data_IF_077241856751
#
_entry.id   IF_077241856751
#
_cell.length_a   1.000
_cell.length_b   1.000
_cell.length_c   1.000
_cell.angle_alpha   90.00
_cell.angle_beta   90.00
_cell.angle_gamma   90.00
#
_symmetry.space_group_name_H-M   'P 1'
#
loop_
_entity.id
_entity.type
_entity.pdbx_description
1 polymer ?
#
# COMPACT_ATOMS: atom_id res chain seq x y z
N UNK A 1 -22.17 -15.53 -3.16
CA UNK A 1 -20.79 -16.66 -3.51
C UNK A 1 -19.59 -16.27 -2.79
N UNK A 2 -18.86 -16.40 -1.45
CA UNK A 2 -17.90 -15.60 -1.37
C UNK A 2 -17.09 -16.50 -1.58
N UNK A 3 -16.20 -16.74 -2.73
CA UNK A 3 -14.95 -17.82 -2.61
C UNK A 3 -13.77 -17.11 -1.74
N UNK A 4 -13.75 -18.65 -1.20
CA UNK A 4 -12.32 -18.55 0.05
C UNK A 4 -11.26 -18.12 -1.04
N UNK A 5 -10.81 -17.42 -0.78
CA UNK A 5 -9.16 -16.94 -1.91
C UNK A 5 -8.28 -17.59 -0.75
N UNK A 6 -7.68 -18.86 -1.07
CA UNK A 6 -7.13 -19.86 -0.46
C UNK A 6 -5.73 -19.17 -1.19
N UNK A 7 -4.33 -18.83 -0.06
CA UNK A 7 -3.16 -19.07 -1.04
C UNK A 7 -2.79 -20.71 -1.62
N UNK A 8 -2.25 -20.48 -2.98
CA UNK A 8 -1.79 -21.53 -3.50
C UNK A 8 -0.61 -22.18 -2.44
N UNK A 9 -0.03 -21.51 -2.06
CA UNK A 9 1.49 -22.31 -1.23
C UNK A 9 0.77 -21.98 0.24
N UNK A 10 1.02 -22.59 1.01
CA UNK A 10 0.73 -22.44 2.27
C UNK A 10 1.98 -21.77 3.33
N UNK A 11 2.97 -21.75 2.37
CA UNK A 11 4.22 -20.53 3.19
C UNK A 11 4.01 -19.38 2.82
N UNK A 12 3.23 -18.81 1.90
CA UNK A 12 2.67 -17.74 1.56
C UNK A 12 1.75 -16.66 3.07
N UNK A 13 0.79 -18.36 3.45
CA UNK A 13 0.06 -17.99 4.32
C UNK A 13 0.67 -16.86 5.78
N UNK A 14 -0.06 -15.97 6.09
CA UNK A 14 0.16 -15.16 7.16
C UNK A 14 -0.48 -16.23 8.77
N UNK A 15 0.34 -16.85 9.42
CA UNK A 15 -0.34 -17.03 10.56
C UNK A 15 0.12 -16.37 12.24
N UNK A 16 -1.56 -16.02 12.54
CA UNK A 16 -1.57 -15.53 13.68
C UNK A 16 -1.37 -16.00 14.87
N UNK A 17 -0.35 -15.65 15.85
CA UNK A 17 0.22 -16.63 16.83
C UNK A 17 -0.83 -16.00 18.29
N UNK A 18 -0.96 -16.68 19.18
CA UNK A 18 -1.24 -16.64 20.26
C UNK A 18 -2.81 -16.18 20.09
N UNK A 19 -3.82 -16.76 19.70
CA UNK A 19 -5.14 -16.82 19.32
C UNK A 19 -5.31 -18.05 19.06
N UNK A 20 -6.59 -18.11 19.40
CA UNK A 20 -7.53 -19.19 19.40
C UNK A 20 -7.87 -19.87 17.94
N UNK A 21 -7.78 -19.10 17.27
CA UNK A 21 -7.39 -19.73 15.30
C UNK A 21 -6.23 -18.45 14.89
N UNK A 22 -5.39 -19.55 14.38
CA UNK A 22 -4.64 -18.76 13.75
C UNK A 22 -4.30 -18.70 12.24
N UNK A 23 -5.72 -18.35 12.13
CA UNK A 23 -6.22 -18.21 10.29
C UNK A 23 -6.50 -17.00 10.49
N UNK A 24 -6.17 -15.91 9.39
CA UNK A 24 -6.28 -14.87 8.83
C UNK A 24 -6.27 -15.47 7.14
N UNK A 25 -7.19 -14.51 6.44
CA UNK A 25 -7.31 -14.91 4.98
C UNK A 25 -6.41 -13.33 4.43
N UNK A 26 -5.33 -13.69 4.57
CA UNK A 26 -4.31 -12.78 4.43
C UNK A 26 -2.80 -13.68 3.96
N UNK A 27 -2.39 -13.04 2.84
CA UNK A 27 -0.61 -13.80 1.84
C UNK A 27 0.22 -13.03 2.01
N UNK A 28 1.40 -13.55 2.38
CA UNK A 28 2.55 -12.65 1.95
C UNK A 28 3.25 -12.53 0.39
N UNK A 29 3.69 -11.35 0.37
CA UNK A 29 3.71 -10.93 -1.10
C UNK A 29 4.78 -10.15 -1.06
N UNK A 30 6.19 -11.09 -2.26
CA UNK A 30 7.47 -10.54 -2.37
C UNK A 30 7.28 -9.21 -3.40
N UNK A 31 8.07 -8.35 -3.01
CA UNK A 31 8.36 -7.09 -3.47
C UNK A 31 9.45 -6.83 -4.34
N UNK A 32 9.65 -5.73 -4.84
CA UNK A 32 10.93 -5.48 -5.97
C UNK A 32 12.39 -5.69 -5.20
N UNK A 33 12.93 -6.70 -4.98
CA UNK A 33 14.36 -6.83 -4.69
C UNK A 33 14.16 -7.14 -2.93
N UNK A 34 12.99 -7.50 -2.31
CA UNK A 34 12.63 -7.20 -0.94
C UNK A 34 11.45 -8.55 -1.12
N UNK A 35 12.01 -9.70 -0.13
CA UNK A 35 10.88 -10.67 0.43
C UNK A 35 9.89 -10.39 1.30
N UNK A 36 8.84 -10.97 1.02
CA UNK A 36 7.69 -10.69 1.80
C UNK A 36 7.19 -8.90 2.35
N UNK A 37 7.37 -8.72 1.33
CA UNK A 37 7.50 -6.77 1.37
C UNK A 37 6.10 -6.06 1.86
N UNK A 38 4.95 -7.10 1.34
CA UNK A 38 3.66 -6.79 1.55
C UNK A 38 3.08 -8.07 1.93
N UNK A 39 1.64 -7.76 2.60
CA UNK A 39 0.74 -8.50 3.25
C UNK A 39 -0.66 -8.60 2.23
N UNK A 40 -1.03 -9.10 1.18
CA UNK A 40 -2.52 -8.66 0.45
C UNK A 40 -3.32 -9.41 1.40
N UNK A 41 -4.21 -8.74 1.99
CA UNK A 41 -5.53 -9.05 2.62
C UNK A 41 -6.76 -8.68 2.54
N UNK A 42 -7.56 -9.87 3.44
CA UNK A 42 -9.16 -10.00 3.21
C UNK A 42 -9.64 -7.92 3.64
N UNK A 43 -10.32 -7.06 3.75
CA UNK A 43 -10.92 -6.48 4.18
C UNK A 43 -11.44 -6.84 5.76
N UNK A 44 -10.99 -6.11 6.60
CA UNK A 44 -11.36 -6.53 7.86
C UNK A 44 -13.32 -6.55 8.14
N UNK A 45 -13.55 -7.74 8.46
CA UNK A 45 -15.41 -7.66 8.66
C UNK A 45 -15.61 -8.72 10.11
N UNK A 46 -16.38 -7.98 10.70
CA UNK A 46 -17.13 -8.60 11.65
C UNK A 46 -16.89 -10.49 11.89
N UNK A 47 -17.95 -10.57 10.81
CA UNK A 47 -18.13 -11.80 10.58
C UNK A 47 -17.20 -13.28 10.33
N UNK A 48 -15.82 -12.62 9.84
CA UNK A 48 -14.62 -13.35 9.72
C UNK A 48 -13.74 -12.79 10.38
N UNK A 49 -13.82 -12.04 11.54
CA UNK A 49 -12.11 -11.48 12.56
C UNK A 49 -12.98 -11.91 13.86
N UNK A 50 -13.91 -11.95 13.85
CA UNK A 50 -14.59 -11.67 15.56
C UNK A 50 -15.44 -10.44 15.85
N UNK A 51 -16.05 -9.94 16.71
CA UNK A 51 -16.40 -8.61 16.91
C UNK A 51 -15.28 -8.12 17.22
N UNK A 52 -14.14 -8.08 17.89
CA UNK A 52 -13.06 -6.98 18.57
C UNK A 52 -11.92 -6.71 17.09
N UNK A 53 -11.81 -7.43 16.19
CA UNK A 53 -10.79 -7.49 15.08
C UNK A 53 -9.70 -7.46 15.57
N UNK A 54 -9.38 -8.30 16.74
CA UNK A 54 -8.12 -8.89 17.72
C UNK A 54 -6.92 -9.83 16.67
N UNK A 55 -7.78 -10.82 15.94
CA UNK A 55 -6.48 -11.20 14.71
C UNK A 55 -6.29 -10.34 13.78
N UNK A 56 -6.62 -9.46 13.72
CA UNK A 56 -6.09 -8.55 12.76
C UNK A 56 -5.11 -7.54 12.91
N UNK A 57 -5.54 -7.28 14.55
CA UNK A 57 -4.54 -6.20 15.31
C UNK A 57 -3.08 -6.88 15.46
N UNK A 58 -3.50 -8.04 16.00
CA UNK A 58 -2.45 -8.72 16.35
C UNK A 58 -1.23 -9.32 15.21
N UNK A 59 -1.94 -9.51 14.20
CA UNK A 59 -1.25 -8.87 12.61
C UNK A 59 -0.40 -8.60 12.68
N UNK A 60 -0.86 -7.19 12.69
CA UNK A 60 0.07 -5.79 12.40
C UNK A 60 0.93 -5.65 13.25
N UNK A 61 0.52 -6.01 14.63
CA UNK A 61 1.33 -6.03 15.98
C UNK A 61 2.75 -7.09 15.72
N UNK A 62 2.30 -8.31 15.55
CA UNK A 62 3.49 -9.41 15.53
C UNK A 62 4.34 -9.01 14.04
N UNK A 63 3.23 -8.57 12.88
CA UNK A 63 4.30 -8.62 11.88
C UNK A 63 5.67 -7.05 11.83
N UNK A 64 5.20 -6.30 12.86
CA UNK A 64 5.79 -5.05 12.96
C UNK A 64 5.23 -4.14 11.30
N UNK A 65 3.91 -4.07 11.29
CA UNK A 65 3.61 -3.13 10.51
C UNK A 65 3.11 -2.01 10.44
N UNK A 66 4.18 -0.66 9.73
CA UNK A 66 4.02 0.50 10.17
C UNK A 66 3.11 1.25 8.92
N UNK A 67 2.46 0.43 7.78
CA UNK A 67 1.53 1.13 6.86
C UNK A 67 0.56 -0.13 6.53
N UNK A 68 -0.70 0.54 6.89
CA UNK A 68 -1.82 0.23 6.00
C UNK A 68 -1.99 0.51 4.56
N UNK A 69 -2.34 -0.54 3.61
CA UNK A 69 -3.16 0.62 2.51
C UNK A 69 -4.37 0.25 2.48
N UNK A 70 -5.34 1.09 2.49
CA UNK A 70 -6.97 0.27 2.36
C UNK A 70 -7.43 1.17 0.80
N UNK A 71 -8.37 0.02 0.39
CA UNK A 71 -8.52 0.52 -1.45
C UNK A 71 -10.10 0.23 -1.31
N UNK A 72 -10.57 0.71 -0.38
CA UNK A 72 -12.07 0.19 -0.74
C UNK A 72 -13.05 1.31 0.72
N UNK A 73 -14.09 1.70 0.24
CA UNK A 73 -14.71 2.53 1.27
C UNK A 73 -15.49 1.36 2.06
N UNK A 74 -16.35 1.68 3.07
CA UNK A 74 -17.06 0.91 4.25
C UNK A 74 -18.04 0.58 3.45
N UNK A 75 -18.39 0.80 2.69
CA UNK A 75 -19.90 0.09 1.90
C UNK A 75 -20.05 1.24 0.40
N UNK A 76 -20.06 0.52 -0.69
CA UNK A 76 -19.91 0.84 -1.65
C UNK A 76 -21.59 0.48 -2.54
N UNK A 77 -22.36 1.32 -3.22
CA UNK A 77 -23.36 0.99 -3.89
C UNK A 77 -24.54 0.28 -2.70
N UNK A 78 -24.42 0.63 -1.62
CA UNK A 78 -25.32 -0.31 -0.62
C UNK A 78 -25.11 -1.92 -0.12
N UNK A 79 -23.95 -2.06 -0.58
CA UNK A 79 -23.15 -3.16 -0.21
C UNK A 79 -21.93 -2.95 1.08
N UNK A 80 -21.78 -3.44 1.70
CA UNK A 80 -21.06 -3.63 3.12
C UNK A 80 -19.71 -4.44 1.86
N UNK A 81 -18.54 -3.86 2.15
CA UNK A 81 -17.11 -3.84 1.79
C UNK A 81 -16.03 -4.23 2.68
N UNK A 82 -16.27 -3.86 4.01
CA UNK A 82 -15.32 -3.76 5.26
C UNK A 82 -15.94 -2.88 5.81
N UNK A 83 -15.85 -3.95 7.50
CA UNK A 83 -15.86 -2.72 8.96
C UNK A 83 -15.36 -1.80 8.67
N UNK A 84 -15.52 -0.76 9.98
CA UNK A 84 -14.65 -0.29 10.64
C UNK A 84 -13.64 -0.62 11.75
N UNK A 85 -12.35 -0.60 11.50
CA UNK A 85 -11.68 -1.47 12.19
C UNK A 85 -10.49 -0.53 13.01
N UNK A 86 -11.07 0.53 13.08
CA UNK A 86 -10.09 1.30 14.27
C UNK A 86 -11.15 2.44 14.43
N UNK A 87 -9.99 3.14 15.58
CA UNK A 87 -11.07 4.16 16.77
C UNK A 87 -10.63 5.27 15.70
N UNK A 88 -11.80 6.48 15.78
CA UNK A 88 -11.62 7.92 15.51
C UNK A 88 -10.67 8.39 16.41
N UNK A 89 -10.49 10.03 15.56
CA UNK A 89 -9.19 10.98 16.20
C UNK A 89 -9.58 11.06 17.79
N UNK A 90 -8.45 11.03 18.47
CA UNK A 90 -8.30 11.12 19.77
C UNK A 90 -9.22 10.21 20.62
N UNK A 91 -9.87 8.79 19.93
CA UNK A 91 -10.44 7.79 20.96
C UNK A 91 -9.45 6.11 20.78
N UNK A 92 -10.08 5.72 21.47
CA UNK A 92 -8.89 4.98 21.73
C UNK A 92 -9.60 3.39 21.77
N UNK A 93 -9.13 2.35 21.22
CA UNK A 93 -9.95 1.16 21.31
C UNK A 93 -8.77 0.03 21.82
N UNK A 94 -9.55 -1.16 22.40
CA UNK A 94 -8.29 -2.31 22.09
C UNK A 94 -9.06 -3.37 21.45
N UNK A 95 -8.50 -3.78 20.78
CA UNK A 95 -8.63 -5.07 19.72
C UNK A 95 -7.52 -6.39 20.25
N UNK A 96 -8.04 -7.42 20.96
CA UNK A 96 -7.51 -8.29 21.59
C UNK A 96 -6.60 -7.70 22.70
N UNK A 97 -5.54 -7.99 22.57
CA UNK A 97 -4.06 -7.59 23.44
C UNK A 97 -3.53 -6.24 22.50
N UNK A 98 -4.05 -5.51 21.62
CA UNK A 98 -3.56 -4.41 21.18
C UNK A 98 -4.37 -3.14 21.30
N UNK A 99 -4.11 -2.19 22.20
CA UNK A 99 -4.68 -0.87 22.36
C UNK A 99 -4.35 0.06 21.33
N UNK A 100 -5.01 0.57 20.71
CA UNK A 100 -5.15 1.17 19.34
C UNK A 100 -5.59 2.65 19.53
N UNK A 101 -4.89 3.86 19.57
CA UNK A 101 -5.23 5.18 19.52
C UNK A 101 -5.48 6.17 18.22
N UNK A 102 -6.22 6.92 18.12
CA UNK A 102 -6.24 7.46 16.91
C UNK A 102 -5.40 8.91 17.12
N UNK A 103 -5.03 8.88 16.36
CA UNK A 103 -3.46 10.15 16.90
C UNK A 103 -3.91 11.76 15.62
N UNK A 104 -4.23 11.05 14.43
CA UNK A 104 -4.88 12.36 13.72
C UNK A 104 -5.47 11.68 12.67
N UNK A 105 -5.78 12.52 11.48
CA UNK A 105 -6.97 12.37 10.69
C UNK A 105 -6.47 13.33 9.36
N UNK A 106 -5.99 13.22 8.38
CA UNK A 106 -5.83 14.16 7.48
C UNK A 106 -6.60 14.26 5.98
N UNK A 107 -7.68 14.64 6.17
CA UNK A 107 -8.91 14.19 4.26
C UNK A 107 -8.43 14.88 3.48
N UNK A 108 -7.70 14.10 2.51
CA UNK A 108 -7.89 15.09 0.75
C UNK A 108 -8.56 14.62 -0.11
N UNK A 109 -8.82 14.81 -1.44
CA UNK A 109 -10.04 14.90 -2.32
C UNK A 109 -10.50 13.48 -2.84
N UNK A 110 -9.27 12.43 -2.52
CA UNK A 110 -9.23 11.10 -3.24
C UNK A 110 -8.61 10.10 -2.40
N UNK A 111 -8.15 10.65 -0.94
CA UNK A 111 -7.72 9.92 0.59
C UNK A 111 -7.67 10.27 1.45
N UNK A 112 -7.44 9.67 2.53
CA UNK A 112 -7.49 10.25 3.43
C UNK A 112 -6.37 9.49 4.42
N UNK A 113 -5.69 9.93 5.08
CA UNK A 113 -4.30 9.33 5.91
C UNK A 113 -4.51 9.63 7.43
N UNK A 114 -4.38 8.14 7.84
CA UNK A 114 -4.78 8.12 9.43
C UNK A 114 -3.47 7.91 10.00
N UNK A 115 -3.21 8.71 11.63
CA UNK A 115 -2.27 7.97 12.15
C UNK A 115 -2.24 7.84 13.23
N UNK A 116 -2.04 6.50 13.73
CA UNK A 116 -2.41 5.65 15.28
C UNK A 116 -1.16 5.58 15.96
N UNK A 117 -1.67 5.67 17.18
CA UNK A 117 -0.14 4.98 18.29
C UNK A 117 -1.01 3.69 18.34
N UNK A 118 -0.33 2.50 18.59
CA UNK A 118 -0.70 1.45 18.54
C UNK A 118 0.43 0.20 19.81
N UNK A 119 -0.11 0.13 20.63
CA UNK A 119 0.54 -0.26 22.35
C UNK A 119 -0.25 -1.82 22.53
N UNK A 120 1.31 -3.15 22.36
CA UNK A 120 1.16 -4.13 23.47
C UNK A 120 2.01 -4.10 24.52
N UNK A 121 3.18 -4.05 24.11
CA UNK A 121 4.51 -4.25 25.05
C UNK A 121 5.23 -2.68 25.05
N UNK A 122 4.75 -2.05 23.92
CA UNK A 122 5.61 -0.79 23.58
C UNK A 122 4.90 -0.57 22.60
N UNK A 123 5.35 1.18 22.24
CA UNK A 123 4.19 1.74 21.49
C UNK A 123 4.89 1.76 20.39
N UNK A 124 4.68 2.29 19.32
CA UNK A 124 4.82 1.95 17.91
C UNK A 124 3.46 3.13 17.05
N UNK A 125 4.08 4.00 16.05
CA UNK A 125 3.59 4.63 15.02
C UNK A 125 3.00 3.41 13.98
N UNK A 126 1.39 3.71 13.51
CA UNK A 126 1.20 3.35 12.35
C UNK A 126 0.54 4.23 11.46
N UNK A 127 0.71 4.20 10.34
CA UNK A 127 -0.28 5.01 9.36
C UNK A 127 -0.81 3.96 8.34
N UNK A 128 -2.75 4.70 8.72
CA UNK A 128 -3.43 4.12 7.69
C UNK A 128 -3.29 4.67 6.45
N UNK A 129 -3.72 4.19 4.78
CA UNK A 129 -3.74 5.51 3.93
C UNK A 129 -4.76 4.71 3.28
N UNK A 130 -5.77 5.29 3.07
CA UNK A 130 -6.82 4.98 2.78
C UNK A 130 -7.73 6.04 1.28
N UNK A 131 -7.01 5.34 0.26
CA UNK A 131 -7.72 5.38 -0.85
C UNK A 131 -9.38 5.45 -0.98
N UNK A 132 -10.63 6.84 -0.93
CA UNK A 132 -11.50 6.37 -1.17
C UNK A 132 -11.92 7.06 -2.98
N UNK A 133 -11.64 6.84 -3.50
CA UNK A 133 -12.11 7.33 -4.77
C UNK A 133 -11.86 6.34 -5.78
N UNK A 134 -11.86 4.92 -5.33
CA UNK A 134 -12.05 3.52 -6.33
C UNK A 134 -13.32 3.10 -6.59
N UNK A 135 -13.86 3.51 -7.66
CA UNK A 135 -15.59 3.30 -8.35
C UNK A 135 -15.48 1.40 -7.71
N UNK A 136 -16.66 1.19 -7.52
CA UNK A 136 -17.37 -0.25 -7.35
C UNK A 136 -17.22 -0.84 -8.36
N UNK A 137 -16.49 -1.92 -8.75
CA UNK A 137 -16.39 -2.34 -10.12
C UNK A 137 -15.66 -2.36 -11.22
N UNK A 138 -14.85 -1.27 -10.83
CA UNK A 138 -14.14 -0.40 -12.09
C UNK A 138 -13.13 -0.02 -11.70
N UNK A 139 -12.19 0.90 -12.59
CA UNK A 139 -10.88 1.24 -11.52
C UNK A 139 -11.26 2.82 -12.04
N UNK A 140 -10.05 3.78 -10.96
CA UNK A 140 -10.59 5.26 -11.61
C UNK A 140 -10.40 5.39 -12.92
N UNK A 141 -11.31 6.72 -12.97
CA UNK A 141 -11.73 7.21 -14.22
C UNK A 141 -9.57 7.83 -14.89
N UNK A 142 -9.11 8.38 -13.59
CA UNK A 142 -7.80 9.16 -13.85
C UNK A 142 -7.01 8.51 -12.76
N UNK A 143 -6.05 8.17 -13.91
CA UNK A 143 -4.41 7.00 -12.82
C UNK A 143 -3.80 8.47 -12.15
N UNK A 144 -3.89 9.69 -12.79
CA UNK A 144 -3.22 10.54 -11.61
C UNK A 144 -3.40 10.46 -10.29
N UNK A 145 -4.87 10.05 -10.14
CA UNK A 145 -5.60 10.42 -8.29
C UNK A 145 -4.64 8.88 -7.82
N UNK A 146 -4.23 7.50 -8.57
CA UNK A 146 -3.54 6.58 -7.87
C UNK A 146 -2.05 7.05 -8.08
N UNK A 147 -1.43 7.49 -8.84
CA UNK A 147 -0.20 8.15 -8.68
C UNK A 147 -0.08 9.33 -7.56
N UNK A 148 -0.63 9.88 -7.61
CA UNK A 148 -0.64 11.21 -6.01
C UNK A 148 -1.07 10.47 -5.07
N UNK A 149 -1.59 9.11 -5.18
CA UNK A 149 -1.97 8.35 -3.74
C UNK A 149 -0.63 7.49 -3.39
N UNK A 150 -0.02 7.43 -4.21
CA UNK A 150 1.22 5.86 -4.39
C UNK A 150 2.37 6.91 -3.95
N UNK A 151 2.15 8.07 -4.46
CA UNK A 151 3.45 9.19 -3.99
C UNK A 151 3.08 9.80 -2.26
N UNK A 152 1.92 9.65 -1.98
CA UNK A 152 2.11 9.77 -0.91
C UNK A 152 2.24 8.90 0.03
N UNK A 153 1.93 7.50 -0.02
CA UNK A 153 2.28 6.07 0.46
C UNK A 153 3.63 6.27 0.59
N UNK A 154 5.04 6.11 -0.19
CA UNK A 154 6.39 5.81 -0.44
C UNK A 154 6.87 7.27 0.28
N UNK A 155 6.37 8.34 0.45
CA UNK A 155 6.91 9.63 1.13
C UNK A 155 6.72 9.09 2.89
N UNK A 156 5.88 8.56 3.10
CA UNK A 156 5.66 8.31 4.61
C UNK A 156 6.92 7.34 5.32
N UNK A 157 7.64 8.00 5.84
CA UNK A 157 8.71 7.45 6.16
C UNK A 157 8.48 5.88 7.21
N UNK A 158 9.24 4.78 6.76
CA UNK A 158 9.25 3.50 7.74
C UNK A 158 9.75 3.11 8.28
N UNK A 159 9.87 3.37 10.07
CA UNK A 159 10.66 2.78 10.52
C UNK A 159 10.83 1.82 11.58
N UNK A 160 9.92 0.72 10.91
CA UNK A 160 9.52 -0.54 11.38
C UNK A 160 10.33 -1.46 9.74
N UNK A 161 10.66 -2.71 9.95
CA UNK A 161 11.05 -3.75 9.15
C UNK A 161 9.94 -4.47 8.06
N UNK A 162 8.52 -4.11 9.31
CA UNK A 162 7.71 -4.74 8.66
C UNK A 162 6.99 -4.35 7.13
N UNK A 163 6.44 -5.88 7.02
CA UNK A 163 5.75 -5.16 5.53
C UNK A 163 4.70 -4.49 5.69
N UNK A 164 4.18 -3.86 4.36
CA UNK A 164 3.17 -3.43 4.30
C UNK A 164 1.67 -4.16 3.88
N UNK A 165 1.07 -3.80 4.79
CA UNK A 165 -0.52 -4.51 4.61
C UNK A 165 -1.22 -4.01 3.73
N UNK A 166 -1.77 -4.56 2.21
CA UNK A 166 -2.65 -3.94 1.33
C UNK A 166 -3.61 -4.64 1.89
N UNK A 167 -5.02 -4.11 1.58
CA UNK A 167 -6.19 -4.78 1.34
C UNK A 167 -7.71 -3.97 0.61
N UNK A 168 -8.25 -4.49 0.14
CA UNK A 168 -9.32 -3.76 -0.23
C UNK A 168 -10.83 -4.79 0.31
N UNK A 169 -11.84 -4.85 -0.52
CA UNK A 169 -13.17 -5.91 0.13
C UNK A 169 -12.22 -7.24 0.08
N UNK A 170 -11.88 -8.15 -1.37
CA UNK A 170 -11.60 -9.24 -1.27
C UNK A 170 -9.52 -9.72 -0.90
N UNK A 171 -9.28 -8.46 -1.16
CA UNK A 171 -8.13 -8.77 -1.09
C UNK A 171 -7.21 -9.07 -2.09
N UNK A 172 -7.96 -8.76 -3.34
CA UNK A 172 -6.85 -9.34 -4.77
C UNK A 172 -7.12 -8.31 -5.64
N UNK A 173 -8.31 -7.38 -6.25
CA UNK A 173 -8.42 -6.68 -7.25
C UNK A 173 -7.53 -5.73 -7.26
N UNK A 174 -8.04 -4.55 -6.49
CA UNK A 174 -7.59 -3.17 -6.29
C UNK A 174 -6.18 -3.66 -5.20
N UNK A 175 -6.31 -4.91 -4.61
CA UNK A 175 -5.11 -4.84 -3.82
C UNK A 175 -3.32 -5.32 -4.68
N UNK A 176 -4.26 -6.27 -5.61
CA UNK A 176 -2.79 -6.69 -6.44
C UNK A 176 -2.44 -5.36 -7.14
N UNK A 177 -3.19 -4.42 -7.82
CA UNK A 177 -3.70 -3.71 -8.91
C UNK A 177 -2.02 -2.57 -7.67
N UNK A 178 -2.57 -2.05 -6.71
CA UNK A 178 -1.75 -0.95 -6.22
C UNK A 178 -0.29 -1.70 -5.91
N UNK A 179 -0.24 -2.64 -5.26
CA UNK A 179 0.87 -3.71 -5.31
C UNK A 179 1.98 -4.10 -6.24
N UNK A 180 1.23 -4.28 -7.27
CA UNK A 180 2.02 -4.27 -9.23
C UNK A 180 2.34 -2.96 -9.26
N UNK A 181 1.60 -1.92 -8.84
CA UNK A 181 2.14 -0.68 -9.43
C UNK A 181 3.52 -0.28 -8.73
N UNK A 182 3.59 -0.44 -6.83
CA UNK A 182 4.50 0.11 -6.55
C UNK A 182 5.80 -0.94 -6.73
N UNK A 183 5.23 -1.89 -6.99
CA UNK A 183 7.02 -3.22 -7.86
C UNK A 183 7.09 -2.41 -8.66
N UNK A 184 6.64 -2.22 -10.00
CA UNK A 184 6.79 -2.03 -11.25
C UNK A 184 7.21 -0.46 -11.64
N UNK A 185 6.79 0.34 -10.30
CA UNK A 185 7.19 1.74 -10.12
C UNK A 185 8.75 1.56 -9.94
N UNK A 186 9.41 1.01 -8.77
CA UNK A 186 10.04 0.25 -7.90
C UNK A 186 11.75 -0.17 -9.32
N UNK A 187 10.94 -0.86 -10.34
CA UNK A 187 11.40 -1.80 -11.37
C UNK A 187 12.06 -0.77 -12.17
N UNK A 188 11.28 0.13 -12.34
CA UNK A 188 11.23 1.11 -13.70
C UNK A 188 11.91 2.29 -13.48
N UNK A 189 12.00 2.74 -12.18
CA UNK A 189 13.17 3.44 -11.47
C UNK A 189 14.43 3.19 -11.91
N UNK A 190 14.70 1.88 -11.08
CA UNK A 190 16.27 1.07 -10.89
C UNK A 190 16.66 0.77 -12.24
N UNK A 191 15.50 -0.34 -13.05
CA UNK A 191 16.34 -0.65 -14.53
C UNK A 191 16.04 -0.02 -15.49
N UNK A 192 14.92 0.71 -15.59
CA UNK A 192 14.58 1.51 -16.90
C UNK A 192 13.99 1.01 -17.66
N UNK A 193 13.02 -0.11 -17.57
CA UNK A 193 12.34 -1.45 -17.98
C UNK A 193 11.24 -2.08 -16.88
N UNK A 194 10.37 -2.29 -17.11
CA UNK A 194 9.35 -3.05 -16.46
C UNK A 194 8.71 -4.42 -17.08
N UNK A 195 8.64 -5.93 -16.36
CA UNK A 195 7.80 -6.81 -16.94
C UNK A 195 6.77 -6.91 -16.82
N UNK A 196 5.45 -5.94 -16.97
CA UNK A 196 4.56 -6.08 -16.42
C UNK A 196 3.24 -7.23 -16.25
N UNK A 197 3.42 -8.00 -17.16
CA UNK A 197 3.31 -9.46 -17.56
C UNK A 197 4.02 -10.28 -16.30
N UNK A 198 5.08 -10.39 -16.32
CA UNK A 198 5.75 -11.43 -15.31
C UNK A 198 5.63 -10.82 -13.78
N UNK A 199 5.49 -9.70 -13.51
CA UNK A 199 5.08 -9.29 -12.25
C UNK A 199 3.67 -9.95 -11.97
N UNK A 200 2.75 -9.17 -12.73
CA UNK A 200 1.32 -10.43 -12.27
C UNK A 200 1.44 -11.64 -12.38
N UNK A 201 2.04 -12.20 -13.09
CA UNK A 201 1.88 -13.73 -13.10
C UNK A 201 2.48 -14.21 -11.76
N UNK A 202 3.90 -13.44 -11.50
CA UNK A 202 4.46 -13.93 -9.98
C UNK A 202 3.36 -13.63 -9.00
N UNK A 203 2.91 -12.56 -9.16
CA UNK A 203 2.22 -12.16 -7.68
C UNK A 203 0.36 -12.92 -7.40
N UNK A 204 0.17 -13.44 -8.57
CA UNK A 204 -0.49 -14.84 -8.61
C UNK A 204 -0.30 -15.79 -7.97
N UNK A 205 0.88 -16.04 -8.19
CA UNK A 205 1.72 -17.35 -7.26
C UNK A 205 1.61 -17.29 -5.58
N UNK A 206 1.89 -15.97 -5.38
CA UNK A 206 1.50 -15.57 -4.14
C UNK A 206 0.41 -15.70 -2.89
N UNK A 207 -0.68 -14.86 -4.34
CA UNK A 207 -1.95 -15.15 -3.79
C UNK A 207 -2.68 -14.60 -5.21
N UNK A 208 -3.76 -15.90 -5.29
CA UNK A 208 -4.64 -16.11 -6.31
C UNK A 208 -5.49 -14.73 -6.55
N UNK A 209 -5.79 -14.56 -7.98
CA UNK A 209 -6.29 -13.67 -8.74
C UNK A 209 -6.16 -11.85 -8.62
N UNK A 210 -4.96 -12.01 -7.68
CA UNK A 210 -4.05 -10.54 -7.83
C UNK A 210 -4.40 -9.58 -9.16
N UNK A 211 -4.47 -8.31 -9.41
CA UNK A 211 -4.69 -7.77 -10.42
C UNK A 211 -5.91 -8.84 -11.44
N UNK A 212 -7.26 -8.75 -11.04
CA UNK A 212 -8.54 -9.76 -11.09
C UNK A 212 -9.10 -9.56 -12.49
N UNK A 213 -8.64 -8.42 -12.66
CA UNK A 213 -9.62 -7.96 -14.14
C UNK A 213 -8.97 -7.09 -15.47
N UNK A 214 -9.39 -7.24 -16.64
CA UNK A 214 -8.46 -7.01 -17.39
C UNK A 214 -8.82 -5.31 -17.23
N UNK A 215 -9.47 -4.64 -17.04
CA UNK A 215 -9.88 -3.33 -17.00
C UNK A 215 -9.03 -3.07 -15.54
N UNK A 216 -8.23 -3.82 -14.86
CA UNK A 216 -7.38 -2.87 -13.72
C UNK A 216 -5.75 -3.52 -14.07
N UNK A 217 -5.99 -4.52 -15.07
CA UNK A 217 -4.24 -4.26 -15.81
C UNK A 217 -4.49 -3.79 -16.82
N UNK A 218 -4.99 -3.39 -17.42
CA UNK A 218 -4.91 -2.09 -18.36
C UNK A 218 -4.27 -0.67 -17.12
N UNK A 219 -5.48 -0.80 -16.48
CA UNK A 219 -5.33 0.55 -15.78
C UNK A 219 -3.71 1.13 -15.25
N UNK A 220 -3.39 -0.23 -14.83
CA UNK A 220 -1.83 -0.48 -14.31
C UNK A 220 -0.83 0.17 -15.11
N UNK A 221 -0.82 -0.29 -16.54
CA UNK A 221 -0.57 0.40 -17.63
C UNK A 221 -0.46 1.75 -17.92
N UNK A 222 -1.35 2.30 -17.84
CA UNK A 222 -1.59 3.60 -17.61
C UNK A 222 -1.27 4.49 -16.16
N UNK A 223 -1.56 3.79 -15.23
CA UNK A 223 -0.95 4.58 -14.49
C UNK A 223 0.58 4.72 -13.96
N UNK A 224 1.29 3.58 -14.94
CA UNK A 224 2.66 3.38 -15.07
C UNK A 224 3.43 4.28 -15.19
N UNK A 225 2.85 4.48 -16.93
CA UNK A 225 3.23 5.55 -18.25
C UNK A 225 3.37 6.77 -17.23
N UNK A 226 2.39 7.18 -16.50
CA UNK A 226 2.00 8.79 -15.86
C UNK A 226 3.43 8.72 -14.31
N UNK A 227 3.49 7.34 -14.11
CA UNK A 227 4.55 7.82 -12.94
C UNK A 227 6.13 7.22 -13.47
N UNK A 228 6.22 6.90 -14.13
CA UNK A 228 7.85 6.79 -14.99
C UNK A 228 7.68 8.42 -15.76
N UNK A 229 6.80 8.94 -16.45
CA UNK A 229 7.15 10.37 -17.50
C UNK A 229 7.48 10.86 -16.53
N UNK A 230 6.75 11.18 -15.19
CA UNK A 230 7.13 12.18 -14.18
C UNK A 230 8.76 12.22 -13.66
N UNK A 231 8.91 10.95 -13.45
CA UNK A 231 10.02 10.73 -12.46
C UNK A 231 11.34 10.76 -13.53
N UNK A 232 11.15 10.39 -14.73
CA UNK A 232 11.87 10.58 -16.12
C UNK A 232 12.14 12.26 -16.02
N UNK A 233 10.92 13.40 -16.06
CA UNK A 233 10.99 14.55 -16.19
C UNK A 233 11.85 15.32 -15.07
N UNK A 234 11.30 15.01 -14.09
CA UNK A 234 12.13 15.47 -12.64
C UNK A 234 13.46 15.06 -12.70
N UNK A 235 13.85 13.95 -13.14
CA UNK A 235 15.50 13.80 -12.77
C UNK A 235 16.20 14.71 -14.04
N UNK A 236 15.81 15.11 -15.60
CA UNK A 236 15.70 15.74 -16.55
C UNK A 236 16.22 17.21 -15.96
N UNK A 237 15.30 17.15 -15.43
CA UNK A 237 15.11 19.40 -14.79
C UNK A 237 16.15 18.98 -13.94
N UNK A 238 16.39 18.15 -13.02
CA UNK A 238 17.61 18.47 -11.83
C UNK A 238 19.06 18.04 -12.01
N UNK A 239 19.32 17.31 -13.21
CA UNK A 239 20.67 17.26 -13.94
C UNK A 239 20.86 18.35 -14.70
N UNK A 240 19.81 18.97 -15.44
CA UNK A 240 19.99 20.67 -16.15
C UNK A 240 19.99 21.74 -15.37
N UNK A 241 19.27 21.69 -14.34
CA UNK A 241 20.13 22.69 -13.51
C UNK A 241 21.47 22.06 -12.56
N UNK A 242 22.11 21.17 -12.13
CA UNK A 242 23.21 20.58 -11.84
C UNK A 242 24.38 21.07 -12.85
N UNK A 243 24.03 20.85 -13.97
CA UNK A 243 25.08 21.72 -15.08
C UNK A 243 25.47 23.07 -15.15
N UNK A 244 24.00 23.55 -15.07
CA UNK A 244 24.14 25.26 -14.69
C UNK A 244 24.74 25.99 -13.85
N UNK A 245 25.09 25.26 -12.73
CA UNK A 245 25.77 25.25 -11.61
C UNK A 245 27.06 25.53 -11.63
N UNK A 246 27.85 24.64 -12.43
CA UNK A 246 28.85 24.34 -12.71
C UNK A 246 29.59 25.05 -14.01
N UNK A 247 28.51 26.02 -14.69
CA UNK A 247 28.89 26.77 -15.60
C UNK A 247 29.09 28.32 -15.73
N UNK A 248 29.40 28.36 -14.26
CA UNK A 248 29.58 29.90 -13.34
C UNK A 248 31.06 30.28 -13.96
N UNK A 249 31.22 31.09 -14.68
CA UNK A 249 32.66 31.78 -14.95
C UNK A 249 33.43 32.46 -14.02
N UNK A 250 34.26 32.03 -13.02
CA UNK A 250 35.20 32.41 -13.07
C UNK A 250 36.57 32.54 -14.01
N UNK A 251 36.03 33.47 -14.74
CA UNK A 251 37.45 34.08 -15.42
C UNK A 251 37.27 35.36 -15.68
N UNK A 252 37.76 35.97 -14.77
CA UNK A 252 37.58 37.53 -15.24
C UNK A 252 38.42 38.52 -14.05
N UNK A 253 39.70 38.51 -14.88
CA UNK A 253 40.87 39.35 -14.43
C UNK A 253 42.22 39.09 -13.81
N UNK A 254 42.92 38.74 -13.90
CA UNK A 254 44.44 39.39 -13.68
C UNK A 254 45.55 39.70 -14.84
N UNK A 255 45.26 40.73 -15.58
CA UNK A 255 45.71 41.76 -16.04
C UNK A 255 45.54 43.05 -15.85
N UNK A 256 46.39 44.03 -14.67
CA UNK A 256 46.76 45.06 -15.10
C UNK A 256 47.52 45.82 -14.27
N UNK A 257 49.14 46.10 -14.33
CA UNK A 257 49.83 46.87 -13.48
C UNK A 257 50.79 45.79 -12.56
#
# INVERSE_FOLDING_TARGET
MFYVITCIDDSRRVIVKDMESDYINASYIDGYKRQKAYIASLGPTIKQMGDDFGVFWNMVWQERVCKIVMLTNLTELGVKKCDKYWPDKDMCCTYGDVKVTGKSEEIYTCFTVRIFSIEKFEKRVLYQMHFTAWPDKSTPKDAHTIVEFWEKVTRIPTFELGPMIVHCSAGVGRTGTFIALDILANEGVSERTVDIFACVRNLREDRVSLVQTVEQYRFLHDALVLLLDSHTSVKALLANNATIQNDSPDKISKTAE
#
